data_IF_383177979818
#
_entry.id   IF_383177979818
#
_cell.length_a   1.000
_cell.length_b   1.000
_cell.length_c   1.000
_cell.angle_alpha   90.00
_cell.angle_beta   90.00
_cell.angle_gamma   90.00
#
_symmetry.space_group_name_H-M   'P 1'
#
loop_
_entity.id
_entity.type
_entity.pdbx_description
1 polymer ?
#
# COMPACT_ATOMS: atom_id res chain seq x y z
N UNK A 1 -0.57 11.04 -19.40
CA UNK A 1 -1.87 11.60 -18.49
C UNK A 1 -1.46 11.08 -16.53
N UNK A 2 -1.52 12.34 -16.02
CA UNK A 2 -1.27 11.93 -15.08
C UNK A 2 -2.43 11.52 -13.68
N UNK A 3 -2.07 11.18 -12.81
CA UNK A 3 -3.36 10.92 -12.16
C UNK A 3 -2.70 11.06 -10.59
N UNK A 4 -3.81 12.32 -10.38
CA UNK A 4 -3.47 13.33 -9.42
C UNK A 4 -5.02 12.08 -8.13
N UNK A 5 -3.66 12.75 -6.62
CA UNK A 5 -4.42 12.43 -5.61
C UNK A 5 -5.71 13.37 -5.13
N UNK A 6 -7.07 12.98 -4.80
CA UNK A 6 -8.19 13.39 -4.41
C UNK A 6 -7.75 14.16 -3.30
N UNK A 7 -6.93 13.82 -2.46
CA UNK A 7 -6.80 14.44 -0.61
C UNK A 7 -5.73 14.84 -0.89
N UNK A 8 -4.94 15.39 -2.10
CA UNK A 8 -3.66 16.37 -1.55
C UNK A 8 -3.05 16.34 -3.29
N UNK A 9 -2.14 17.57 -3.12
CA UNK A 9 -1.64 18.04 -4.68
C UNK A 9 -0.59 17.14 -5.44
N UNK A 10 -0.57 15.83 -5.16
CA UNK A 10 0.46 15.04 -5.52
C UNK A 10 -0.12 13.88 -6.73
N UNK A 11 0.85 14.22 -7.55
CA UNK A 11 0.48 13.22 -8.72
C UNK A 11 1.55 12.05 -9.50
N UNK A 12 0.90 10.78 -9.63
CA UNK A 12 1.34 9.91 -10.56
C UNK A 12 1.22 9.09 -11.82
N UNK A 13 2.87 8.98 -11.93
CA UNK A 13 2.49 8.04 -13.50
C UNK A 13 1.67 6.91 -13.73
N UNK A 14 1.19 6.50 -12.60
CA UNK A 14 0.77 4.96 -12.45
C UNK A 14 -0.59 5.22 -11.50
N UNK A 15 -1.54 4.74 -11.82
CA UNK A 15 -3.05 4.36 -11.29
C UNK A 15 -2.67 3.13 -9.91
N UNK A 16 -1.90 2.31 -10.43
CA UNK A 16 -1.49 1.66 -9.25
C UNK A 16 -0.71 2.47 -8.21
N UNK A 17 0.29 3.02 -8.11
CA UNK A 17 0.95 4.30 -7.19
C UNK A 17 -0.16 5.43 -6.54
N UNK A 18 -0.85 5.44 -7.35
CA UNK A 18 -2.35 5.93 -6.85
C UNK A 18 -2.86 5.88 -6.11
N UNK A 19 -3.40 4.77 -6.38
CA UNK A 19 -4.09 3.74 -5.34
C UNK A 19 -3.34 3.51 -4.05
N UNK A 20 -2.07 2.89 -4.14
CA UNK A 20 -1.14 2.52 -3.06
C UNK A 20 -1.22 3.88 -2.21
N UNK A 21 -1.20 5.38 -2.96
CA UNK A 21 -1.20 6.26 -2.28
C UNK A 21 -1.95 6.91 -1.47
N UNK A 22 -3.46 6.38 -2.02
CA UNK A 22 -4.59 6.89 -1.48
C UNK A 22 -4.58 6.03 -0.06
N UNK A 23 -4.05 4.85 0.05
CA UNK A 23 -4.07 4.36 1.36
C UNK A 23 -3.20 4.81 2.69
N UNK A 24 -2.27 5.61 2.25
CA UNK A 24 -1.67 6.48 3.31
C UNK A 24 -2.62 7.71 3.73
N UNK A 25 -3.71 7.89 3.07
CA UNK A 25 -4.92 8.90 3.56
C UNK A 25 -5.54 8.32 4.42
N UNK A 26 -6.26 6.94 3.96
CA UNK A 26 -7.53 6.52 5.27
C UNK A 26 -6.51 5.54 5.94
N UNK A 27 -5.05 5.68 6.32
CA UNK A 27 -4.53 4.25 6.82
C UNK A 27 -4.80 2.59 6.67
N UNK A 28 -5.68 2.37 6.11
CA UNK A 28 -5.90 1.32 5.44
C UNK A 28 -4.64 0.63 4.74
N UNK A 29 -4.73 -0.72 5.48
CA UNK A 29 -3.41 -1.82 4.97
C UNK A 29 -3.80 -3.17 4.69
N UNK A 30 -4.62 -3.49 3.55
CA UNK A 30 -5.42 -4.61 2.22
C UNK A 30 -4.74 -6.36 2.88
N UNK A 31 -3.07 -5.26 2.64
CA UNK A 31 -2.29 -6.71 2.56
C UNK A 31 -1.58 -6.97 3.85
N UNK A 32 -2.35 -7.83 5.00
CA UNK A 32 -2.09 -8.56 5.75
C UNK A 32 -1.00 -10.02 6.11
N UNK A 33 0.23 -9.98 7.01
CA UNK A 33 0.84 -11.13 6.82
C UNK A 33 -0.04 -12.22 7.15
N UNK A 34 0.10 -13.25 6.22
CA UNK A 34 -0.48 -14.38 6.70
C UNK A 34 -0.17 -15.43 7.62
N UNK A 35 0.83 -15.21 8.40
CA UNK A 35 1.31 -16.46 9.34
C UNK A 35 0.69 -15.45 10.45
N UNK A 36 -0.07 -16.80 11.15
CA UNK A 36 -0.27 -16.60 12.27
C UNK A 36 0.23 -15.94 13.44
N UNK A 37 -0.42 -15.31 14.21
CA UNK A 37 0.89 -14.41 15.33
C UNK A 37 1.68 -13.40 14.95
N UNK A 38 1.69 -12.89 13.61
CA UNK A 38 1.88 -11.57 12.99
C UNK A 38 1.05 -11.05 12.51
N UNK A 39 0.56 -9.43 13.21
CA UNK A 39 -0.01 -8.83 13.19
C UNK A 39 0.13 -7.67 11.98
N UNK A 40 1.11 -8.00 11.46
CA UNK A 40 1.84 -6.93 10.40
C UNK A 40 1.07 -6.87 9.06
N UNK A 41 0.44 -5.92 8.56
CA UNK A 41 -0.28 -5.50 7.74
C UNK A 41 0.61 -4.37 6.38
N UNK A 42 0.29 -4.05 5.41
CA UNK A 42 1.06 -3.25 4.91
C UNK A 42 0.09 -2.91 3.42
N UNK A 43 0.25 -1.80 3.15
CA UNK A 43 -0.16 -0.82 1.97
C UNK A 43 -0.16 -0.99 0.49
N UNK A 44 1.01 -1.83 0.31
CA UNK A 44 1.71 -2.38 -1.07
C UNK A 44 2.09 -4.08 -0.70
N UNK A 45 1.71 -4.41 -1.84
CA UNK A 45 1.11 -6.30 -1.86
C UNK A 45 2.77 -6.29 -1.41
N UNK A 46 4.09 -5.84 -2.61
CA UNK A 46 5.20 -6.23 -2.51
C UNK A 46 6.17 -6.50 -1.34
N UNK A 47 5.56 -5.41 -0.68
CA UNK A 47 6.06 -5.06 1.06
C UNK A 47 5.60 -5.98 1.60
N UNK A 48 4.72 -6.38 1.88
CA UNK A 48 3.94 -8.19 2.25
C UNK A 48 4.81 -9.00 1.97
N UNK A 49 4.90 -9.09 0.64
CA UNK A 49 5.53 -10.05 0.00
C UNK A 49 7.34 -10.28 0.11
N UNK A 50 7.81 -8.74 0.68
CA UNK A 50 9.06 -9.08 0.70
C UNK A 50 9.14 -9.00 2.79
N UNK A 51 8.16 -8.78 3.06
CA UNK A 51 8.20 -8.96 4.70
C UNK A 51 7.85 -10.92 5.27
N UNK A 52 7.29 -11.67 4.19
CA UNK A 52 7.11 -12.65 4.72
C UNK A 52 7.97 -13.53 4.27
N UNK A 53 8.72 -13.22 3.01
CA UNK A 53 10.93 -13.75 3.41
C UNK A 53 11.39 -14.02 4.23
N UNK A 54 11.56 -13.02 5.44
CA UNK A 54 11.98 -12.82 6.50
C UNK A 54 11.35 -13.18 7.78
N UNK A 55 9.89 -13.96 7.68
CA UNK A 55 9.47 -15.23 8.74
C UNK A 55 10.41 -16.48 8.48
#
# INVERSE_FOLDING_TARGET
>A
RKYICPHCTKSFSRPSSLRTHIFSHSGEKPFACPYQGCDRSFSVQSNMRRHIRVH
#
